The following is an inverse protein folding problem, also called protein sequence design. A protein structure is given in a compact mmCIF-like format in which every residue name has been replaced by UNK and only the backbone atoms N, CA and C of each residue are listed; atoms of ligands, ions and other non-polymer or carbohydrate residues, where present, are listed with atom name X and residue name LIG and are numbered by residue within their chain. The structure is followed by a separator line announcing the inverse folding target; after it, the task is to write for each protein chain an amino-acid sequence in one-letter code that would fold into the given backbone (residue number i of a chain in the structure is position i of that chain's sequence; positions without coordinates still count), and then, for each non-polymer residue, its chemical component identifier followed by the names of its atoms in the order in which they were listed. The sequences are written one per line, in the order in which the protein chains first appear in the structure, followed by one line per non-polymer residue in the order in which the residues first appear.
data_IF_132043640119
#
_entry.id   IF_132043640119
#
_cell.length_a   1.000
_cell.length_b   1.000
_cell.length_c   1.000
_cell.angle_alpha   90.00
_cell.angle_beta   90.00
_cell.angle_gamma   90.00
#
_symmetry.space_group_name_H-M   'P 1'
#
loop_
_entity.id
_entity.type
_entity.pdbx_description
1 polymer ?
#
# COMPACT_ATOMS: atom_id res chain seq x y z
N UNK A 1 -39.77 11.98 3.63
CA UNK A 1 -39.01 11.93 2.14
C UNK A 1 -37.79 11.61 2.95
N UNK A 2 -36.90 10.66 2.41
CA UNK A 2 -35.70 10.62 2.50
C UNK A 2 -34.75 10.76 1.12
N UNK A 3 -33.90 11.80 1.03
CA UNK A 3 -33.54 11.94 0.09
C UNK A 3 -32.32 10.99 -0.31
N UNK A 4 -32.86 9.98 -1.07
CA UNK A 4 -32.32 8.77 -1.18
C UNK A 4 -31.22 9.01 -3.13
N UNK A 5 -30.43 9.96 -2.75
CA UNK A 5 -29.87 10.73 -4.02
C UNK A 5 -28.09 9.51 -3.82
N UNK A 6 -28.41 8.00 -4.69
CA UNK A 6 -27.42 7.23 -4.71
C UNK A 6 -25.86 8.11 -4.98
N UNK A 7 -24.55 7.36 -4.03
CA UNK A 7 -23.24 7.88 -4.28
C UNK A 7 -23.19 8.12 -5.73
N UNK A 8 -22.48 9.55 -6.01
CA UNK A 8 -21.89 9.71 -7.04
C UNK A 8 -20.61 9.50 -6.92
N UNK A 9 -19.79 8.02 -7.44
CA UNK A 9 -18.37 7.74 -7.28
C UNK A 9 -18.12 8.36 -8.73
N UNK A 10 -17.38 9.01 -9.19
CA UNK A 10 -16.54 9.88 -10.35
C UNK A 10 -15.82 8.49 -10.43
N UNK A 11 -15.84 8.10 -12.14
CA UNK A 11 -14.34 7.06 -12.25
C UNK A 11 -13.21 8.13 -12.76
N UNK A 12 -11.98 7.78 -12.53
CA UNK A 12 -11.04 8.45 -13.16
C UNK A 12 -10.12 7.64 -13.94
N UNK A 13 -10.20 7.53 -15.24
CA UNK A 13 -8.81 6.35 -15.79
C UNK A 13 -7.86 7.30 -15.97
N UNK A 14 -6.54 6.63 -15.68
CA UNK A 14 -4.98 6.86 -16.06
C UNK A 14 -4.59 5.92 -17.03
N UNK A 15 -3.75 6.50 -17.83
CA UNK A 15 -3.14 5.77 -18.90
C UNK A 15 -2.00 6.17 -20.01
N UNK A 16 -0.99 5.91 -20.01
CA UNK A 16 -0.31 6.63 -21.27
C UNK A 16 -0.38 7.85 -21.18
N UNK A 17 -0.04 9.06 -20.08
CA UNK A 17 -0.21 10.07 -19.81
C UNK A 17 -1.09 11.14 -19.92
N UNK A 18 -2.24 10.79 -20.21
CA UNK A 18 -3.32 11.01 -20.31
C UNK A 18 -4.57 10.53 -19.05
N UNK A 19 -5.14 11.29 -18.52
CA UNK A 19 -6.25 11.19 -17.40
C UNK A 19 -7.44 11.21 -18.50
N UNK A 20 -8.47 10.13 -18.28
CA UNK A 20 -9.60 9.71 -19.08
C UNK A 20 -10.70 9.95 -18.18
N UNK A 21 -11.66 10.68 -18.82
CA UNK A 21 -12.63 10.96 -17.25
C UNK A 21 -13.74 9.75 -18.17
N UNK A 22 -14.39 9.12 -17.26
CA UNK A 22 -15.79 8.22 -17.10
C UNK A 22 -16.73 8.30 -15.73
N UNK A 23 -17.57 8.55 -16.26
CA UNK A 23 -19.04 9.09 -15.11
C UNK A 23 -19.79 7.54 -15.45
N UNK A 24 -20.02 6.65 -14.59
CA UNK A 24 -20.72 5.64 -14.20
C UNK A 24 -21.31 6.12 -12.89
N UNK A 25 -22.39 6.10 -13.38
CA UNK A 25 -23.47 6.28 -11.70
C UNK A 25 -23.96 4.69 -11.33
N UNK A 26 -23.49 4.74 -10.20
CA UNK A 26 -23.47 3.49 -9.52
C UNK A 26 -25.27 3.23 -9.24
N UNK A 27 -25.96 3.15 -9.29
CA UNK A 27 -27.25 2.63 -9.47
C UNK A 27 -27.32 1.67 -8.34
N UNK A 28 -28.53 1.79 -7.07
CA UNK A 28 -28.60 0.66 -6.66
C UNK A 28 -29.99 -0.27 -8.08
N UNK A 29 -29.25 -1.21 -8.44
CA UNK A 29 -30.24 -2.12 -8.50
C UNK A 29 -31.26 -2.65 -7.09
N UNK A 30 -32.46 -2.19 -7.61
CA UNK A 30 -33.70 -2.68 -6.37
C UNK A 30 -33.76 -4.03 -6.88
N UNK A 31 -33.69 -4.77 -6.25
CA UNK A 31 -34.41 -6.38 -6.48
C UNK A 31 -35.07 -6.21 -7.75
N UNK A 32 -35.24 -6.92 -8.54
CA UNK A 32 -36.00 -7.56 -9.64
C UNK A 32 -34.79 -9.32 -10.23
N UNK A 33 -35.64 -9.98 -8.99
CA UNK A 33 -35.03 -11.76 -9.71
C UNK A 33 -35.36 -11.94 -11.06
N UNK A 34 -34.48 -11.49 -12.01
CA UNK A 34 -34.77 -12.44 -13.59
C UNK A 34 -34.47 -13.97 -13.14
N UNK A 35 -35.33 -14.63 -13.49
CA UNK A 35 -35.73 -16.05 -13.12
C UNK A 35 -34.96 -16.47 -14.63
N UNK A 36 -33.54 -17.17 -15.06
CA UNK A 36 -33.36 -17.61 -16.09
C UNK A 36 -33.35 -19.02 -15.35
N UNK A 37 -34.44 -19.81 -15.75
CA UNK A 37 -34.45 -21.34 -15.94
C UNK A 37 -33.68 -21.90 -16.76
N UNK A 38 -32.85 -22.50 -15.87
CA UNK A 38 -32.07 -23.92 -16.35
C UNK A 38 -31.78 -25.43 -15.82
N UNK A 39 -32.62 -26.43 -16.55
CA UNK A 39 -32.59 -27.55 -15.78
C UNK A 39 -31.49 -28.10 -14.96
N UNK A 40 -32.21 -28.79 -13.85
CA UNK A 40 -31.53 -29.57 -13.27
C UNK A 40 -31.28 -30.88 -14.37
N UNK A 41 -29.69 -31.41 -14.65
CA UNK A 41 -29.08 -32.37 -15.08
C UNK A 41 -27.97 -33.03 -13.79
N UNK A 42 -28.03 -34.17 -13.70
CA UNK A 42 -27.83 -34.94 -12.80
C UNK A 42 -26.37 -35.07 -12.09
N UNK A 43 -25.97 -34.69 -10.59
CA UNK A 43 -25.20 -35.65 -9.94
C UNK A 43 -24.34 -36.29 -10.16
N UNK A 44 -23.28 -36.49 -10.10
CA UNK A 44 -22.30 -37.71 -9.87
C UNK A 44 -21.17 -36.74 -8.99
N UNK A 45 -20.79 -37.86 -7.52
CA UNK A 45 -20.40 -37.92 -6.35
C UNK A 45 -18.80 -38.00 -6.55
N UNK A 46 -18.43 -37.12 -5.56
CA UNK A 46 -17.29 -37.75 -5.09
C UNK A 46 -16.10 -36.46 -5.22
N UNK A 47 -16.36 -35.50 -3.52
CA UNK A 47 -16.29 -35.91 -2.23
C UNK A 47 -15.40 -34.91 -1.51
N UNK A 48 -15.92 -34.99 -0.17
CA UNK A 48 -15.54 -33.48 0.94
C UNK A 48 -16.48 -32.49 0.56
N UNK A 49 -17.76 -32.60 1.35
CA UNK A 49 -18.23 -31.72 2.25
C UNK A 49 -18.07 -30.12 2.20
N UNK A 50 -19.39 -29.43 2.05
CA UNK A 50 -19.34 -28.14 2.35
C UNK A 50 -20.00 -27.84 3.84
N UNK A 51 -19.60 -27.37 4.71
CA UNK A 51 -20.21 -27.21 6.09
C UNK A 51 -21.50 -25.68 5.56
N UNK A 52 -22.75 -26.11 6.24
CA UNK A 52 -23.93 -25.43 5.46
C UNK A 52 -24.56 -24.11 6.68
N UNK A 53 -24.29 -23.16 6.25
CA UNK A 53 -24.62 -22.07 7.21
C UNK A 53 -25.85 -21.70 7.82
N UNK A 54 -26.54 -22.38 9.06
CA UNK A 54 -27.72 -22.10 9.20
C UNK A 54 -27.72 -20.73 10.46
N UNK A 55 -28.57 -19.92 10.25
CA UNK A 55 -28.22 -18.58 11.57
C UNK A 55 -29.09 -18.78 12.92
N UNK A 56 -28.05 -18.95 13.63
CA UNK A 56 -28.62 -18.42 14.97
C UNK A 56 -27.72 -16.91 15.63
N UNK A 57 -27.76 -16.32 15.66
CA UNK A 57 -27.51 -15.29 17.20
C UNK A 57 -27.30 -15.84 18.74
N UNK A 58 -27.19 -15.31 19.64
CA UNK A 58 -26.84 -14.13 19.69
C UNK A 58 -25.06 -14.55 19.70
N UNK A 59 -23.97 -13.67 19.35
CA UNK A 59 -22.93 -13.51 19.19
C UNK A 59 -22.03 -13.84 20.71
N UNK A 60 -21.42 -15.46 21.11
CA UNK A 60 -20.57 -15.26 21.90
C UNK A 60 -19.11 -15.30 20.93
N UNK A 61 -18.08 -14.64 20.92
CA UNK A 61 -17.24 -14.29 20.49
C UNK A 61 -16.00 -15.69 20.97
N UNK A 62 -15.89 -16.91 20.03
CA UNK A 62 -14.86 -17.55 20.30
C UNK A 62 -13.57 -17.34 19.88
N UNK A 63 -12.73 -16.53 19.88
CA UNK A 63 -11.66 -16.46 19.71
C UNK A 63 -10.47 -17.60 19.66
N UNK A 64 -10.66 -18.15 18.37
CA UNK A 64 -9.42 -19.55 18.05
C UNK A 64 -8.07 -18.53 18.83
N UNK A 65 -7.96 -18.76 19.67
CA UNK A 65 -6.13 -18.68 19.93
C UNK A 65 -5.70 -19.66 19.49
N UNK A 66 -4.98 -19.33 18.27
CA UNK A 66 -4.04 -20.34 17.94
C UNK A 66 -2.44 -20.27 18.37
N UNK A 67 -2.75 -21.29 19.11
CA UNK A 67 -1.61 -21.53 20.38
C UNK A 67 -0.65 -22.06 19.98
N UNK A 68 0.22 -21.54 19.31
CA UNK A 68 1.16 -21.97 18.47
C UNK A 68 2.58 -21.64 19.57
N UNK A 69 3.18 -22.38 20.45
CA UNK A 69 3.98 -22.65 20.88
C UNK A 69 4.63 -22.86 19.93
N UNK A 70 5.65 -21.41 19.61
CA UNK A 70 7.02 -21.68 18.46
C UNK A 70 7.57 -22.38 19.37
N UNK A 71 8.81 -23.48 19.16
CA UNK A 71 9.92 -23.49 19.74
C UNK A 71 10.88 -22.56 20.11
N UNK A 72 11.40 -22.22 20.82
CA UNK A 72 12.90 -21.44 20.96
C UNK A 72 13.77 -21.89 20.30
N UNK A 73 13.69 -21.57 19.10
CA UNK A 73 14.55 -21.78 18.21
C UNK A 73 15.97 -20.96 18.33
N UNK A 74 16.95 -21.21 19.16
CA UNK A 74 18.04 -20.67 19.51
C UNK A 74 18.88 -20.54 18.12
N UNK A 75 18.93 -19.58 16.98
CA UNK A 75 19.49 -19.55 15.94
C UNK A 75 21.05 -19.67 16.57
N UNK A 76 21.25 -20.83 15.31
CA UNK A 76 22.87 -21.23 15.56
C UNK A 76 23.37 -20.14 14.67
N UNK A 77 24.47 -19.53 15.15
CA UNK A 77 25.89 -18.46 14.48
C UNK A 77 25.48 -19.15 13.03
N UNK A 78 25.14 -18.11 12.32
CA UNK A 78 25.07 -18.77 10.80
C UNK A 78 26.80 -18.62 10.34
N UNK A 79 26.68 -19.39 9.98
CA UNK A 79 27.80 -20.24 9.20
C UNK A 79 28.21 -19.19 7.76
N UNK A 80 28.89 -18.69 8.05
CA UNK A 80 29.61 -17.58 6.94
C UNK A 80 29.06 -18.09 5.63
N UNK A 81 28.75 -17.68 5.18
CA UNK A 81 27.96 -17.87 3.47
C UNK A 81 29.34 -18.02 2.71
N UNK A 82 30.02 -18.70 2.22
CA UNK A 82 31.30 -18.50 1.60
C UNK A 82 30.58 -18.47 -0.03
N UNK A 83 30.53 -17.06 -0.50
CA UNK A 83 30.11 -16.96 -2.09
C UNK A 83 29.01 -15.92 -2.34
N UNK A 84 28.77 -15.05 -3.08
CA UNK A 84 27.93 -14.35 -3.72
C UNK A 84 26.94 -15.56 -4.54
N UNK A 85 25.71 -15.32 -4.14
CA UNK A 85 24.67 -15.71 -5.75
C UNK A 85 25.27 -15.69 -7.19
N UNK A 86 25.48 -16.45 -7.69
CA UNK A 86 25.67 -16.14 -8.79
C UNK A 86 24.98 -15.15 -10.00
N UNK A 87 23.47 -15.32 -10.27
CA UNK A 87 22.64 -14.58 -10.19
C UNK A 87 22.91 -13.15 -9.92
N UNK A 88 22.72 -13.20 -8.50
CA UNK A 88 22.89 -11.80 -7.97
C UNK A 88 24.39 -11.48 -8.71
N UNK A 89 25.24 -11.85 -8.57
CA UNK A 89 27.11 -11.16 -8.57
C UNK A 89 26.50 -10.44 -10.57
N UNK A 90 26.37 -11.52 -11.32
CA UNK A 90 25.76 -11.02 -12.64
C UNK A 90 24.76 -9.17 -12.93
N UNK A 91 24.33 -9.58 -12.35
CA UNK A 91 23.18 -7.93 -12.46
C UNK A 91 24.09 -7.24 -11.73
N UNK A 92 24.72 -7.61 -10.27
CA UNK A 92 25.97 -6.41 -9.65
C UNK A 92 26.64 -5.68 -10.74
N UNK A 93 27.23 -6.85 -11.64
CA UNK A 93 28.35 -6.38 -12.37
C UNK A 93 27.63 -5.65 -13.34
N UNK A 94 26.48 -6.10 -14.06
CA UNK A 94 25.90 -4.99 -14.99
C UNK A 94 25.53 -3.75 -14.69
N UNK A 95 25.41 -3.60 -13.33
CA UNK A 95 25.13 -2.16 -12.93
C UNK A 95 26.41 -1.07 -12.20
N UNK A 96 27.24 -1.76 -12.91
CA UNK A 96 28.92 -1.17 -12.88
C UNK A 96 29.23 -1.19 -10.91
N UNK A 97 28.60 -2.55 -10.32
CA UNK A 97 28.62 -2.45 -8.43
C UNK A 97 29.38 -3.88 -8.85
N UNK A 98 30.83 -3.32 -8.05
CA UNK A 98 31.37 -4.48 -7.88
C UNK A 98 31.39 -6.01 -6.99
N UNK A 99 30.85 -7.04 -7.76
CA UNK A 99 30.02 -8.55 -7.41
C UNK A 99 31.16 -9.03 -6.55
N UNK A 100 32.18 -8.74 -5.78
CA UNK A 100 32.18 -9.52 -4.77
C UNK A 100 32.31 -9.54 -3.18
N UNK A 101 32.25 -10.32 -2.69
CA UNK A 101 32.05 -11.20 -1.13
C UNK A 101 32.25 -9.23 -0.31
N UNK A 102 33.59 -9.72 -0.13
CA UNK A 102 34.77 -7.78 -0.22
C UNK A 102 33.64 -6.41 -0.43
N UNK A 103 33.01 -6.83 -1.70
CA UNK A 103 32.60 -5.13 -1.72
C UNK A 103 30.77 -5.50 -0.53
N UNK A 104 30.28 -6.80 -1.19
CA UNK A 104 28.80 -6.45 -0.22
C UNK A 104 29.19 -6.61 1.70
N UNK A 105 30.59 -6.92 2.11
CA UNK A 105 30.53 -6.67 3.38
C UNK A 105 31.29 -5.70 3.29
N UNK A 106 32.18 -4.77 2.58
CA UNK A 106 32.56 -3.51 2.68
C UNK A 106 31.97 -2.58 2.53
N UNK A 107 30.90 -2.99 1.89
CA UNK A 107 29.43 -1.86 1.76
C UNK A 107 29.17 -1.10 3.26
N UNK A 108 28.88 -0.03 3.39
CA UNK A 108 28.27 0.50 4.79
C UNK A 108 26.97 0.25 5.25
N UNK A 109 26.99 -0.92 6.03
CA UNK A 109 25.90 -1.05 6.70
C UNK A 109 25.19 -0.30 7.57
N UNK A 110 23.75 0.27 7.18
CA UNK A 110 23.67 1.15 8.31
C UNK A 110 23.54 0.20 9.83
N UNK A 111 23.46 -1.15 10.03
CA UNK A 111 24.31 -2.05 11.45
C UNK A 111 25.13 -2.75 10.59
N UNK A 112 26.61 -2.65 11.12
CA UNK A 112 27.90 -3.14 11.24
C UNK A 112 27.83 -4.47 11.46
N UNK A 113 27.23 -4.69 12.90
CA UNK A 113 27.16 -6.12 13.76
C UNK A 113 26.22 -6.50 14.16
N UNK A 114 25.92 -7.90 14.71
CA UNK A 114 24.70 -8.44 15.87
C UNK A 114 24.99 -7.37 17.01
N UNK A 115 26.36 -6.81 17.81
CA UNK A 115 26.44 -6.07 18.98
C UNK A 115 25.16 -5.08 18.87
N UNK A 116 25.47 -3.77 17.47
CA UNK A 116 25.42 -2.77 17.54
C UNK A 116 23.85 -3.42 17.25
N UNK A 117 23.42 -3.68 16.40
CA UNK A 117 21.85 -4.78 16.09
C UNK A 117 21.25 -5.02 17.67
N UNK A 118 21.87 -5.48 18.63
CA UNK A 118 21.35 -5.77 20.08
C UNK A 118 21.25 -4.50 20.68
N UNK A 119 22.27 -3.85 20.63
CA UNK A 119 21.85 -2.17 21.61
C UNK A 119 21.10 -1.28 21.21
N UNK A 120 21.38 -1.27 19.51
CA UNK A 120 19.61 -0.07 19.35
C UNK A 120 18.47 -1.00 19.53
N UNK A 121 18.22 -2.57 19.02
CA UNK A 121 17.10 -3.04 19.52
C UNK A 121 16.69 -2.88 21.17
N UNK A 122 17.87 -3.16 21.54
CA UNK A 122 17.69 -2.84 23.39
C UNK A 122 17.01 -1.53 23.78
N UNK A 123 17.81 -0.28 22.85
CA UNK A 123 17.25 0.95 23.47
C UNK A 123 15.81 1.32 22.71
N UNK A 124 15.10 0.65 21.68
CA UNK A 124 14.13 1.09 20.97
C UNK A 124 13.21 -0.03 21.93
N UNK A 125 13.15 -0.87 22.95
CA UNK A 125 12.22 -1.47 23.46
C UNK A 125 12.46 -0.52 25.21
N UNK A 126 13.21 -0.24 25.16
CA UNK A 126 13.52 0.21 26.85
C UNK A 126 13.61 1.75 27.06
N UNK A 127 13.47 2.11 26.02
CA UNK A 127 13.41 3.81 25.87
C UNK A 127 12.84 3.80 24.53
N UNK A 128 11.48 3.48 24.17
CA UNK A 128 10.79 3.95 23.01
C UNK A 128 10.93 5.42 22.50
N UNK A 129 10.05 6.35 23.53
CA UNK A 129 9.90 7.34 23.34
C UNK A 129 11.07 8.24 23.04
N UNK A 130 12.58 8.15 23.70
CA UNK A 130 13.78 8.62 23.12
C UNK A 130 14.30 8.09 22.12
N UNK A 131 13.97 6.58 21.75
CA UNK A 131 14.40 5.94 20.68
C UNK A 131 13.79 6.59 19.02
N UNK A 132 12.67 6.74 19.12
CA UNK A 132 12.08 6.73 17.50
C UNK A 132 11.55 8.19 17.93
N UNK A 133 12.18 9.24 18.86
CA UNK A 133 12.01 10.71 18.34
C UNK A 133 13.25 10.64 17.82
N UNK A 134 14.34 10.26 17.80
CA UNK A 134 15.40 10.49 17.15
C UNK A 134 15.24 10.07 15.55
N UNK A 135 14.58 9.17 15.33
CA UNK A 135 14.56 8.88 14.40
C UNK A 135 13.74 9.28 13.37
N UNK A 136 12.26 10.03 14.01
CA UNK A 136 11.95 10.93 13.49
C UNK A 136 12.09 12.13 13.22
N UNK A 137 12.64 12.88 14.00
CA UNK A 137 13.68 13.65 13.32
C UNK A 137 14.61 13.66 12.53
N UNK A 138 15.51 12.79 12.31
CA UNK A 138 16.44 12.63 11.49
C UNK A 138 16.40 12.11 10.50
N UNK A 139 14.88 11.64 9.84
CA UNK A 139 14.38 10.92 8.56
C UNK A 139 13.44 11.55 7.97
N UNK A 140 12.74 11.97 8.67
CA UNK A 140 11.15 12.12 8.24
C UNK A 140 11.07 14.42 8.60
N UNK A 141 10.61 15.21 7.55
CA UNK A 141 10.56 16.05 7.39
C UNK A 141 9.13 16.25 8.08
N UNK A 142 9.00 17.61 9.40
CA UNK A 142 7.88 17.47 10.23
C UNK A 142 7.92 19.38 9.55
N UNK A 143 6.49 19.12 9.28
CA UNK A 143 6.23 21.23 9.15
C UNK A 143 5.67 21.58 10.62
N UNK A 144 5.88 21.16 11.67
CA UNK A 144 5.82 21.87 13.39
C UNK A 144 6.68 21.00 13.26
N UNK A 145 8.34 20.93 13.21
CA UNK A 145 9.01 20.50 14.51
C UNK A 145 9.01 20.44 15.39
N UNK A 146 8.76 21.53 16.51
CA UNK A 146 8.41 22.19 17.53
C UNK A 146 7.75 20.97 17.94
N UNK A 147 6.52 20.40 17.90
CA UNK A 147 5.79 19.78 18.05
C UNK A 147 6.05 18.43 18.28
N UNK A 148 7.54 18.07 17.92
CA UNK A 148 7.66 16.64 18.06
C UNK A 148 8.97 17.01 19.38
N UNK A 149 8.66 16.24 20.50
CA UNK A 149 8.79 16.65 21.74
C UNK A 149 8.52 15.26 22.04
N UNK A 150 9.44 14.65 23.47
CA UNK A 150 9.54 13.37 24.10
C UNK A 150 8.03 13.52 24.52
N UNK A 151 7.15 13.89 25.01
CA UNK A 151 6.32 13.72 25.45
C UNK A 151 4.83 13.50 24.34
N UNK A 152 5.21 13.85 23.06
CA UNK A 152 4.78 13.79 21.88
C UNK A 152 4.67 12.34 21.07
N UNK A 153 5.75 11.73 21.33
CA UNK A 153 5.98 10.66 20.97
C UNK A 153 5.41 9.28 20.98
N UNK A 154 4.68 8.97 22.11
CA UNK A 154 3.78 7.50 22.44
C UNK A 154 3.19 7.90 23.50
N UNK A 155 1.92 7.89 23.16
CA UNK A 155 0.45 7.58 24.00
C UNK A 155 -0.42 6.58 24.09
N UNK A 156 -0.84 5.48 24.68
CA UNK A 156 -1.67 4.30 24.55
C UNK A 156 -2.51 3.89 25.68
N UNK A 157 -3.48 3.28 25.50
CA UNK A 157 -4.40 2.49 26.06
C UNK A 157 -4.55 1.30 25.40
N UNK A 158 -3.84 0.28 26.14
CA UNK A 158 -4.63 -1.19 25.49
C UNK A 158 -5.98 -1.93 26.93
N UNK A 159 -5.94 -1.20 28.16
CA UNK A 159 -7.08 -1.67 29.28
C UNK A 159 -8.39 -1.06 28.65
N UNK A 160 -9.06 -2.01 27.93
CA UNK A 160 -10.63 -1.72 27.54
C UNK A 160 -11.24 -0.95 29.06
N UNK A 161 -10.84 -1.31 30.53
CA UNK A 161 -11.36 -0.90 31.64
C UNK A 161 -10.97 0.54 31.70
N UNK A 162 -10.26 1.01 30.83
CA UNK A 162 -9.80 2.50 31.36
C UNK A 162 -9.73 3.35 30.51
N UNK A 163 -10.75 2.73 29.81
CA UNK A 163 -11.40 3.36 28.27
C UNK A 163 -10.96 3.01 27.27
N UNK A 164 -11.19 3.70 25.92
CA UNK A 164 -11.34 3.26 24.56
C UNK A 164 -9.88 2.85 24.42
N UNK A 165 -9.52 1.77 23.75
CA UNK A 165 -8.42 1.27 23.00
C UNK A 165 -7.80 2.06 22.19
N UNK A 166 -6.49 2.97 22.55
CA UNK A 166 -5.45 4.01 21.77
C UNK A 166 -4.39 3.74 21.43
N UNK A 167 -4.29 4.48 20.16
CA UNK A 167 -2.65 4.09 20.26
C UNK A 167 -2.01 5.28 19.16
N UNK A 168 -1.43 6.56 19.64
CA UNK A 168 -1.35 7.54 19.41
C UNK A 168 0.29 8.09 19.60
N UNK A 169 1.05 7.85 18.02
CA UNK A 169 2.39 8.14 17.70
C UNK A 169 2.30 9.65 17.17
N UNK A 170 3.56 10.46 17.88
CA UNK A 170 3.79 11.72 17.38
C UNK A 170 2.72 12.70 17.48
N UNK A 171 1.80 12.69 18.22
CA UNK A 171 0.24 13.39 18.38
C UNK A 171 0.86 14.76 18.55
N UNK A 172 -0.39 15.83 17.87
CA UNK A 172 0.11 17.02 17.46
C UNK A 172 1.42 17.38 16.31
N UNK A 173 1.99 16.59 15.77
CA UNK A 173 3.19 16.72 14.81
C UNK A 173 1.59 16.45 13.81
N UNK A 174 2.53 17.17 12.43
CA UNK A 174 1.97 17.33 11.12
C UNK A 174 3.03 16.89 10.49
N UNK A 175 2.77 16.23 9.12
CA UNK A 175 3.95 16.00 8.17
C UNK A 175 3.13 15.63 6.95
N UNK A 176 3.28 15.76 5.81
CA UNK A 176 2.90 14.84 4.46
C UNK A 176 3.87 14.10 4.07
N UNK A 177 2.99 12.99 3.82
CA UNK A 177 4.00 11.65 3.25
C UNK A 177 4.55 11.62 1.90
N UNK A 178 3.81 12.11 1.11
CA UNK A 178 4.26 12.42 -0.27
C UNK A 178 5.04 13.42 -0.42
N UNK A 179 5.00 14.72 0.65
CA UNK A 179 6.60 15.22 0.88
C UNK A 179 8.11 14.60 1.11
N UNK A 180 7.81 13.78 1.67
CA UNK A 180 8.91 12.88 2.43
C UNK A 180 9.43 12.56 1.52
N UNK A 181 8.12 11.58 0.84
CA UNK A 181 8.36 10.40 -0.56
C UNK A 181 9.13 10.99 -1.80
N UNK A 182 9.05 12.82 -1.85
CA UNK A 182 9.27 12.97 -3.32
C UNK A 182 9.92 14.12 -3.32
N UNK A 183 8.84 15.54 -3.01
CA UNK A 183 8.66 16.77 -2.83
C UNK A 183 10.51 17.33 -2.40
N UNK A 184 10.52 16.64 -1.11
CA UNK A 184 12.00 16.90 -0.37
C UNK A 184 13.56 16.74 -1.21
N UNK A 185 13.16 15.47 -2.02
CA UNK A 185 13.93 14.90 -2.83
C UNK A 185 14.66 16.01 -4.13
N UNK A 186 13.32 15.83 -4.66
CA UNK A 186 13.33 16.83 -5.90
C UNK A 186 14.31 18.38 -5.49
N UNK A 187 13.51 19.07 -4.24
CA UNK A 187 14.59 20.11 -3.81
C UNK A 187 15.81 19.99 -3.01
N UNK A 188 16.20 18.64 -3.40
CA UNK A 188 17.67 18.86 -2.85
C UNK A 188 18.95 18.41 -3.90
N UNK A 189 18.04 19.03 -5.36
CA UNK A 189 18.42 18.57 -6.43
C UNK A 189 18.91 16.86 -6.63
N UNK A 190 17.59 16.55 -6.49
CA UNK A 190 17.61 14.57 -7.05
C UNK A 190 17.42 14.44 -7.93
N UNK A 191 16.04 15.56 -8.47
CA UNK A 191 15.03 15.27 -9.41
C UNK A 191 15.32 14.15 -10.66
N UNK A 192 16.21 14.45 -11.01
CA UNK A 192 16.62 13.56 -12.29
C UNK A 192 17.46 12.05 -11.70
N UNK A 193 17.25 11.85 -10.56
CA UNK A 193 17.59 10.43 -9.93
C UNK A 193 16.38 9.62 -10.25
N UNK A 194 16.66 8.53 -10.41
CA UNK A 194 15.33 7.62 -10.76
C UNK A 194 14.56 7.41 -9.08
N UNK A 195 13.39 7.03 -9.28
CA UNK A 195 12.94 7.24 -8.08
C UNK A 195 12.23 5.67 -8.12
N UNK A 196 11.90 4.92 -9.18
CA UNK A 196 11.71 3.18 -9.75
C UNK A 196 11.83 3.48 -10.74
N UNK A 197 12.19 2.05 -11.23
CA UNK A 197 11.55 1.15 -12.72
C UNK A 197 10.42 0.40 -12.56
N UNK A 198 10.14 0.90 -14.08
CA UNK A 198 8.52 0.08 -14.18
C UNK A 198 8.96 -1.43 -14.91
N UNK A 199 9.32 -2.30 -14.78
CA UNK A 199 9.19 -3.70 -15.88
C UNK A 199 7.43 -3.68 -16.48
N UNK A 200 7.41 -3.68 -17.66
CA UNK A 200 6.33 -3.90 -18.27
C UNK A 200 6.27 -5.87 -18.49
N UNK A 201 5.18 -6.06 -18.50
CA UNK A 201 4.37 -7.48 -18.57
C UNK A 201 5.05 -8.30 -19.99
N UNK A 202 5.05 -7.37 -21.17
CA UNK A 202 5.81 -7.98 -22.06
C UNK A 202 7.00 -7.46 -22.23
N UNK A 203 8.19 -8.76 -22.25
CA UNK A 203 9.78 -8.11 -21.97
C UNK A 203 10.18 -7.81 -23.44
N UNK A 204 9.54 -8.36 -24.36
CA UNK A 204 10.14 -8.22 -26.15
C UNK A 204 9.59 -6.74 -26.05
N UNK A 205 9.28 -6.33 -25.49
CA UNK A 205 8.68 -4.35 -25.83
C UNK A 205 9.85 -3.86 -24.67
N UNK A 206 11.29 -3.48 -25.08
CA UNK A 206 11.87 -2.56 -24.62
C UNK A 206 11.78 -1.31 -24.12
N UNK A 207 10.68 -1.04 -25.19
CA UNK A 207 9.61 0.57 -25.24
C UNK A 207 9.06 0.70 -24.07
N UNK A 208 8.33 -0.67 -24.01
CA UNK A 208 7.55 -0.41 -22.53
C UNK A 208 7.97 -0.07 -20.88
N UNK A 209 9.35 -0.63 -21.01
CA UNK A 209 9.83 -0.66 -20.19
C UNK A 209 10.08 0.96 -19.76
N UNK A 210 10.26 1.66 -18.22
CA UNK A 210 10.42 2.67 -18.14
C UNK A 210 11.32 3.20 -16.78
N UNK A 211 12.60 4.03 -16.81
CA UNK A 211 12.54 4.67 -15.71
C UNK A 211 12.10 5.76 -15.32
N UNK A 212 11.33 5.96 -14.17
CA UNK A 212 10.20 7.21 -13.58
C UNK A 212 11.44 8.13 -12.80
N UNK A 213 11.96 8.85 -13.30
CA UNK A 213 12.68 9.97 -12.30
C UNK A 213 12.12 10.98 -11.19
N UNK A 214 12.15 11.25 -10.11
CA UNK A 214 11.90 11.65 -9.20
C UNK A 214 10.85 13.33 -9.60
N UNK A 215 11.36 13.90 -10.16
CA UNK A 215 10.91 15.06 -11.07
C UNK A 215 9.76 14.99 -12.15
N UNK A 216 9.92 13.44 -13.12
CA UNK A 216 8.83 13.04 -13.67
C UNK A 216 8.01 12.74 -12.86
N UNK A 217 7.81 11.84 -11.91
CA UNK A 217 6.34 11.10 -10.82
C UNK A 217 6.14 12.16 -9.61
N UNK A 218 6.92 13.38 -9.34
CA UNK A 218 6.30 14.71 -8.76
C UNK A 218 5.39 15.29 -9.89
N UNK A 219 5.82 15.24 -11.03
CA UNK A 219 5.02 16.55 -11.81
C UNK A 219 3.30 15.66 -12.08
N UNK A 220 4.08 14.24 -12.09
CA UNK A 220 2.28 13.21 -12.47
C UNK A 220 1.41 13.09 -11.55
N UNK A 221 2.14 13.61 -9.91
CA UNK A 221 1.24 13.20 -8.55
C UNK A 221 0.69 14.61 -8.32
N UNK A 222 1.33 15.90 -8.69
CA UNK A 222 1.02 16.82 -9.01
C UNK A 222 -0.39 16.88 -9.71
N UNK A 223 -0.55 16.39 -10.98
CA UNK A 223 -1.63 16.43 -11.79
C UNK A 223 -2.42 15.80 -11.02
N UNK A 224 -2.13 14.50 -10.69
CA UNK A 224 -3.18 13.66 -10.45
C UNK A 224 -4.24 14.32 -9.04
N UNK A 225 -3.80 15.03 -8.47
CA UNK A 225 -3.93 15.83 -7.08
C UNK A 225 -4.82 16.83 -7.76
N UNK A 226 -4.29 17.48 -8.70
CA UNK A 226 -5.38 18.50 -9.34
C UNK A 226 -7.00 17.78 -9.75
N UNK A 227 -6.56 17.13 -10.55
CA UNK A 227 -7.72 16.31 -10.96
C UNK A 227 -8.69 15.84 -10.05
N UNK A 228 -8.13 15.46 -8.77
CA UNK A 228 -9.02 14.86 -7.59
C UNK A 228 -9.67 15.69 -6.88
N UNK A 229 -8.81 17.33 -6.89
CA UNK A 229 -9.16 18.24 -6.23
C UNK A 229 -10.57 18.81 -7.22
N UNK A 230 -10.38 19.40 -8.56
CA UNK A 230 -11.21 19.58 -9.25
C UNK A 230 -12.93 18.96 -8.93
N UNK A 231 -12.31 17.29 -8.84
CA UNK A 231 -13.48 16.03 -9.01
C UNK A 231 -13.57 16.54 -7.18
N UNK A 232 -13.88 17.36 -6.65
CA UNK A 232 -14.22 17.59 -5.22
C UNK A 232 -13.64 16.93 -4.10
N UNK A 233 -12.53 16.12 -4.44
CA UNK A 233 -11.98 15.79 -3.32
C UNK A 233 -11.06 16.25 -2.29
N UNK A 234 -11.71 16.07 -0.94
CA UNK A 234 -11.17 16.98 0.35
C UNK A 234 -10.64 16.14 0.98
N UNK A 235 -9.40 16.53 1.97
CA UNK A 235 -9.08 16.22 3.32
C UNK A 235 -10.04 14.96 4.13
N UNK A 236 -9.72 13.67 4.19
CA UNK A 236 -10.54 13.10 4.91
C UNK A 236 -11.46 11.63 3.66
N UNK A 237 -11.93 12.22 2.93
CA UNK A 237 -12.15 11.36 1.61
C UNK A 237 -11.63 10.29 1.59
N UNK A 238 -12.28 9.34 0.85
CA UNK A 238 -12.06 8.54 0.68
C UNK A 238 -11.92 7.94 -0.88
N UNK A 239 -10.64 8.20 -1.66
CA UNK A 239 -10.12 7.51 -2.78
C UNK A 239 -9.91 6.06 -3.89
N UNK A 240 -11.25 5.18 -3.79
CA UNK A 240 -10.74 4.08 -4.26
C UNK A 240 -9.43 3.71 -5.56
N UNK A 241 -8.57 3.16 -5.52
CA UNK A 241 -7.70 2.93 -6.36
C UNK A 241 -8.05 1.35 -6.72
N UNK A 242 -8.59 1.38 -7.88
CA UNK A 242 -8.53 -0.37 -9.02
C UNK A 242 -7.77 -0.19 -9.84
N UNK A 243 -6.61 -0.05 -10.21
CA UNK A 243 -5.38 -0.28 -10.88
C UNK A 243 -4.20 -1.16 -10.60
N UNK A 244 -4.40 -2.28 -11.80
CA UNK A 244 -3.01 -3.30 -11.97
C UNK A 244 -1.65 -2.53 -11.53
N UNK A 245 -0.72 -3.30 -11.95
CA UNK A 245 0.98 -3.07 -11.43
C UNK A 245 1.32 -2.01 -12.89
N UNK A 246 0.45 -0.80 -13.08
CA UNK A 246 0.88 0.33 -14.25
C UNK A 246 2.01 1.61 -13.42
N UNK A 247 2.33 1.94 -13.87
CA UNK A 247 3.57 2.93 -13.87
C UNK A 247 3.09 3.85 -12.62
N UNK A 248 1.56 4.17 -13.45
CA UNK A 248 0.44 5.41 -12.73
C UNK A 248 0.62 5.06 -11.39
N UNK A 249 0.60 3.78 -11.13
CA UNK A 249 -0.48 3.62 -9.72
C UNK A 249 0.88 4.28 -8.43
N UNK A 250 1.91 4.28 -8.54
CA UNK A 250 2.38 5.14 -7.25
C UNK A 250 2.33 6.52 -7.42
N UNK A 251 1.85 7.24 -8.31
CA UNK A 251 1.75 8.48 -8.20
C UNK A 251 0.36 8.79 -7.80
N UNK A 252 -1.03 8.03 -8.38
CA UNK A 252 -2.19 8.30 -7.54
C UNK A 252 -2.15 7.69 -6.11
N UNK A 253 -1.27 7.04 -5.60
CA UNK A 253 -1.08 6.50 -4.26
C UNK A 253 -1.04 8.16 -3.06
N UNK A 254 0.47 8.31 -3.95
CA UNK A 254 0.73 9.94 -3.41
C UNK A 254 0.30 11.04 -3.89
N UNK A 255 -0.67 10.88 -4.84
CA UNK A 255 -1.48 12.08 -4.93
C UNK A 255 -2.70 11.93 -3.98
N UNK A 256 -3.74 11.14 -3.84
CA UNK A 256 -4.08 11.31 -2.50
C UNK A 256 -3.56 11.45 -1.18
N UNK A 257 -2.44 10.94 -0.87
CA UNK A 257 -1.52 11.64 0.42
C UNK A 257 -1.19 12.63 0.33
N UNK A 258 -0.88 13.48 -0.85
CA UNK A 258 -0.40 15.13 -0.68
C UNK A 258 -1.72 15.76 -0.57
N UNK A 259 -3.15 15.15 -1.29
CA UNK A 259 -4.11 16.01 -1.09
C UNK A 259 -5.34 15.74 0.48
N UNK A 260 -4.31 14.85 1.21
CA UNK A 260 -4.91 14.17 2.87
C UNK A 260 -6.46 13.52 2.45
N UNK A 261 -6.41 12.86 1.35
CA UNK A 261 -7.04 11.70 0.66
C UNK A 261 -7.04 10.66 1.99
N UNK A 262 -8.03 9.64 2.16
CA UNK A 262 -7.14 8.52 2.48
C UNK A 262 -7.41 7.62 0.70
N UNK A 263 -6.54 6.62 0.42
CA UNK A 263 -6.67 5.56 -0.32
C UNK A 263 -6.82 4.68 -0.28
N UNK A 264 -7.78 3.80 -0.47
CA UNK A 264 -8.17 2.31 -0.44
C UNK A 264 -7.79 1.14 -2.12
N UNK A 265 -7.04 0.84 -1.83
CA UNK A 265 -6.16 0.11 -2.90
C UNK A 265 -6.99 -1.17 -3.31
N UNK A 266 -7.54 -1.54 -4.00
CA UNK A 266 -8.57 -3.23 -4.41
C UNK A 266 -7.74 -3.53 -5.03
N UNK A 267 -7.08 -4.79 -5.45
CA UNK A 267 -6.93 -5.63 -6.31
C UNK A 267 -7.49 -5.92 -7.20
N UNK A 268 -6.86 -5.19 -8.85
CA UNK A 268 -7.46 -6.03 -10.10
C UNK A 268 -7.47 -7.05 -10.23
N UNK A 269 -7.55 -8.21 -9.36
CA UNK A 269 -8.52 -9.82 -9.85
C UNK A 269 -9.39 -9.89 -9.07
N UNK A 270 -9.97 -9.29 -8.24
CA UNK A 270 -10.96 -9.15 -7.19
C UNK A 270 -12.57 -8.73 -8.44
N UNK A 271 -13.34 -9.83 -8.14
CA UNK A 271 -15.16 -9.96 -8.54
C UNK A 271 -15.49 -8.36 -8.78
N UNK A 272 -16.80 -7.77 -9.50
CA UNK A 272 -17.13 -7.15 -9.06
C UNK A 272 -17.75 -6.46 -8.16
N UNK A 273 -18.47 -7.96 -7.33
CA UNK A 273 -19.12 -7.73 -6.09
C UNK A 273 -17.93 -7.64 -5.14
N UNK A 274 -17.02 -8.04 -4.88
CA UNK A 274 -15.85 -7.70 -4.25
C UNK A 274 -14.92 -6.07 -4.06
N UNK A 275 -15.34 -5.68 -5.29
CA UNK A 275 -14.90 -4.42 -5.65
C UNK A 275 -15.96 -3.20 -4.98
N UNK A 276 -17.30 -3.88 -5.53
CA UNK A 276 -18.34 -2.73 -4.93
C UNK A 276 -18.65 -2.97 -3.40
N UNK A 277 -18.24 -3.89 -2.88
CA UNK A 277 -18.15 -4.14 -1.22
C UNK A 277 -17.53 -3.11 -0.74
N UNK A 278 -16.14 -2.79 -1.14
CA UNK A 278 -15.40 -2.18 -0.53
C UNK A 278 -15.14 -0.56 -1.16
N UNK A 279 -15.83 -0.86 -1.75
CA UNK A 279 -16.15 1.17 -2.45
C UNK A 279 -17.40 1.75 -1.39
N UNK A 280 -18.65 0.74 -1.33
CA UNK A 280 -19.52 1.40 -0.27
C UNK A 280 -19.14 0.99 1.36
N UNK A 281 -18.00 0.03 1.70
CA UNK A 281 -17.61 -0.24 3.20
C UNK A 281 -17.13 1.11 2.75
N UNK A 282 -15.92 1.65 2.23
CA UNK A 282 -14.89 2.80 2.51
C UNK A 282 -16.15 4.26 2.33
N UNK A 283 -16.89 4.23 1.79
CA UNK A 283 -17.56 5.74 1.12
C UNK A 283 -16.79 5.87 -0.03
N UNK A 284 -16.42 5.64 -0.80
CA UNK A 284 -15.47 6.07 -1.68
C UNK A 284 -16.15 7.48 -2.60
N UNK A 285 -15.10 8.99 -2.99
CA UNK A 285 -15.81 9.71 -3.24
C UNK A 285 -15.31 9.29 -5.09
N UNK A 286 -14.41 9.07 -5.12
CA UNK A 286 -13.65 8.52 -6.43
C UNK A 286 -13.50 7.27 -6.65
N UNK A 287 -12.97 6.74 -7.60
CA UNK A 287 -12.40 5.78 -8.00
C UNK A 287 -11.58 5.99 -8.90
N UNK A 288 -10.19 5.81 -9.30
CA UNK A 288 -9.18 5.64 -10.04
C UNK A 288 -8.87 4.26 -10.94
N UNK A 289 -9.20 3.96 -11.90
CA UNK A 289 -9.27 2.96 -12.71
C UNK A 289 -8.47 2.62 -14.25
N UNK A 290 -8.06 1.47 -14.49
CA UNK A 290 -7.43 1.90 -15.71
C UNK A 290 -8.67 1.06 -16.31
N UNK A 291 -8.11 1.08 -18.12
CA UNK A 291 -8.86 -0.16 -18.97
C UNK A 291 -8.47 -1.35 -19.30
N UNK A 292 -7.11 -1.59 -18.85
CA UNK A 292 -6.94 -3.07 -18.94
C UNK A 292 -6.00 -3.10 -18.27
N UNK A 293 -5.32 -4.16 -18.26
CA UNK A 293 -3.73 -4.95 -18.45
C UNK A 293 -3.41 -6.22 -19.10
N UNK A 294 -2.42 -6.19 -19.24
CA UNK A 294 -1.93 -7.43 -19.81
C UNK A 294 -1.50 -8.10 -18.14
N UNK A 295 -1.44 -9.44 -18.19
CA UNK A 295 -1.13 -10.62 -17.25
C UNK A 295 -0.26 -11.96 -18.17
N UNK A 296 0.52 -12.03 -18.29
CA UNK A 296 1.43 -12.98 -19.45
C UNK A 296 0.69 -12.72 -20.69
N UNK A 297 0.39 -13.25 -22.01
CA UNK A 297 -0.25 -13.06 -22.84
C UNK A 297 -1.43 -12.99 -22.58
N UNK A 298 -2.09 -13.27 -21.58
CA UNK A 298 -3.59 -12.74 -21.33
C UNK A 298 -3.89 -10.96 -21.21
N UNK A 299 -4.80 -10.99 -22.24
CA UNK A 299 -5.64 -9.29 -21.86
C UNK A 299 -6.50 -9.21 -21.11
N UNK A 300 -6.85 -8.65 -19.92
CA UNK A 300 -7.71 -8.45 -18.65
C UNK A 300 -8.04 -7.26 -19.19
N UNK A 301 -9.59 -7.22 -19.63
CA UNK A 301 -10.40 -6.04 -19.40
C UNK A 301 -11.46 -6.05 -18.45
#
# INVERSE_FOLDING_TARGET
MTDCTPPQVAFIGVGQGSIHLCCLRVGRCAGKQASARHRAGRCGTTGFGSPCWRRHGPSRLWACAYGSERPQVVPAAPTPMEGIDPALARTLVAEGVPASSAHLLNSPSHIPDYATYCELYTRSVRDPAGFWLDMAKEHFVWRAPEAITPDSVLRYNFDVRRGPIQIEWFFRAETNICYNALDRHVERGLGNRVAYYYEANDTDDVDAHRAITYAELLDSVKRIARVLRQHGVRRGDTVTIYMPMVPELPAAMLACARIGAVHNVVFGGFSAEALAGRLLDARSAVILSCDGVRRGAKRII
#
